data_IF_976704591471
#
_entry.id   IF_976704591471
#
_cell.length_a   1.000
_cell.length_b   1.000
_cell.length_c   1.000
_cell.angle_alpha   90.00
_cell.angle_beta   90.00
_cell.angle_gamma   90.00
#
_symmetry.space_group_name_H-M   'P 1'
#
loop_
_entity.id
_entity.type
_entity.pdbx_description
1 polymer ?
#
# COMPACT_ATOMS: atom_id res chain seq x y z
N UNK A 1 18.82 8.47 18.97
CA UNK A 1 18.11 9.25 18.73
C UNK A 1 19.03 9.26 17.03
N UNK A 2 18.52 8.80 15.50
CA UNK A 2 19.50 8.99 14.68
C UNK A 2 19.95 10.31 14.16
N UNK A 3 21.08 10.09 13.87
CA UNK A 3 21.96 11.20 13.38
C UNK A 3 21.07 12.15 11.74
N UNK A 4 21.13 13.26 11.89
CA UNK A 4 20.07 14.33 11.05
C UNK A 4 20.95 13.96 9.45
N UNK A 5 22.67 13.46 9.62
CA UNK A 5 23.39 13.02 8.57
C UNK A 5 22.82 11.44 8.27
N UNK A 6 21.59 10.52 8.28
CA UNK A 6 21.55 9.44 8.31
C UNK A 6 20.68 9.40 7.03
N UNK A 7 20.88 8.86 5.91
CA UNK A 7 19.74 8.98 5.13
C UNK A 7 18.31 8.06 5.51
N UNK A 8 17.48 8.39 4.94
CA UNK A 8 16.14 7.57 5.21
C UNK A 8 16.09 6.56 3.87
N UNK A 9 16.07 5.10 4.56
CA UNK A 9 16.10 4.18 3.99
C UNK A 9 14.36 3.80 3.30
N UNK A 10 13.96 3.92 2.24
CA UNK A 10 12.97 4.07 1.75
C UNK A 10 11.91 2.70 1.16
N UNK A 11 11.76 2.36 1.33
CA UNK A 11 10.92 1.18 0.38
C UNK A 11 9.45 1.47 0.01
N UNK A 12 9.33 1.38 -1.53
CA UNK A 12 7.90 1.41 -2.00
C UNK A 12 7.60 0.36 -2.45
N UNK A 13 6.33 -0.37 -2.05
CA UNK A 13 5.45 -1.32 -2.27
C UNK A 13 4.34 -1.07 -2.73
N UNK A 14 3.64 -2.08 -3.90
CA UNK A 14 2.64 -2.46 -4.59
C UNK A 14 1.71 -2.86 -3.66
N UNK A 15 0.47 -3.12 -2.91
CA UNK A 15 -0.36 -3.92 -2.26
C UNK A 15 -0.98 -5.71 -3.09
N UNK A 16 -1.69 -5.15 -3.84
CA UNK A 16 -2.17 -6.19 -4.76
C UNK A 16 -1.07 -7.03 -5.45
N UNK A 17 -1.34 -8.77 -5.39
CA UNK A 17 -0.43 -9.22 -5.66
C UNK A 17 1.03 -9.29 -4.74
N UNK A 18 1.63 -8.55 -3.91
CA UNK A 18 2.95 -7.84 -3.62
C UNK A 18 1.94 -8.39 -1.95
N UNK A 19 2.09 -7.50 -0.77
CA UNK A 19 1.14 -7.59 0.50
C UNK A 19 0.17 -8.38 0.78
N UNK A 20 -0.98 -8.39 -0.54
CA UNK A 20 -1.80 -9.51 -0.45
C UNK A 20 -2.59 -9.83 -1.72
N UNK A 21 -3.01 -10.80 -1.77
CA UNK A 21 -3.61 -12.02 -2.34
C UNK A 21 -4.49 -10.36 -3.41
N UNK A 22 -4.49 -10.62 -4.89
CA UNK A 22 -5.13 -10.17 -5.75
C UNK A 22 -6.13 -10.84 -6.23
N UNK A 23 -7.66 -10.15 -6.77
CA UNK A 23 -8.54 -10.58 -7.24
C UNK A 23 -9.14 -9.82 -8.31
N UNK A 24 -9.53 -10.48 -9.32
CA UNK A 24 -9.58 -10.32 -10.42
C UNK A 24 -10.87 -9.02 -10.31
N UNK A 25 -11.95 -9.20 -9.61
CA UNK A 25 -13.08 -8.22 -9.01
C UNK A 25 -12.63 -7.20 -8.46
N UNK A 26 -11.27 -7.21 -7.89
CA UNK A 26 -10.98 -6.05 -7.03
C UNK A 26 -10.90 -6.33 -5.31
N UNK A 27 -10.32 -5.94 -4.44
CA UNK A 27 -10.51 -5.95 -2.73
C UNK A 27 -11.20 -5.22 -2.85
N UNK A 28 -13.08 -5.35 -2.47
CA UNK A 28 -13.76 -4.34 -2.28
C UNK A 28 -14.23 -3.78 -0.71
N UNK A 29 -13.85 -4.68 -0.09
CA UNK A 29 -14.01 -4.78 1.14
C UNK A 29 -13.00 -5.20 2.47
N UNK A 30 -12.85 -4.49 3.27
CA UNK A 30 -11.89 -5.42 4.60
C UNK A 30 -12.14 -6.68 4.43
N UNK A 31 -12.71 -7.46 4.75
CA UNK A 31 -13.19 -8.82 4.78
C UNK A 31 -12.37 -9.66 3.78
N UNK A 32 -12.01 -9.34 2.49
CA UNK A 32 -11.46 -9.31 1.40
C UNK A 32 -10.04 -9.26 0.88
N UNK A 33 -9.73 -8.61 2.16
CA UNK A 33 -7.67 -8.18 1.82
C UNK A 33 -7.46 -9.66 3.13
N UNK A 34 -6.65 -10.04 2.31
CA UNK A 34 -5.90 -11.34 2.59
C UNK A 34 -3.90 -11.39 2.03
N UNK A 35 -3.63 -11.65 3.35
CA UNK A 35 -1.69 -11.18 3.43
C UNK A 35 -1.35 -12.41 2.36
N UNK A 36 -0.63 -12.33 1.58
CA UNK A 36 0.45 -13.07 1.24
C UNK A 36 0.94 -14.16 2.48
N UNK A 37 1.52 -15.22 2.05
CA UNK A 37 2.13 -15.80 2.85
C UNK A 37 3.25 -14.79 3.09
N UNK A 38 4.24 -14.92 3.63
CA UNK A 38 6.10 -14.10 4.13
C UNK A 38 5.28 -12.66 4.02
N UNK A 39 4.29 -12.11 3.56
CA UNK A 39 4.57 -10.40 3.18
C UNK A 39 4.63 -9.80 4.27
N UNK A 40 3.78 -10.24 5.93
CA UNK A 40 3.59 -9.58 6.42
C UNK A 40 5.14 -9.56 7.94
N UNK A 41 5.52 -10.69 7.61
CA UNK A 41 6.94 -11.05 7.94
C UNK A 41 8.41 -10.27 7.29
N UNK A 42 8.14 -9.87 6.06
CA UNK A 42 9.35 -9.20 5.13
C UNK A 42 9.15 -7.99 5.62
N UNK A 43 7.94 -7.20 5.52
CA UNK A 43 8.09 -6.09 5.76
C UNK A 43 8.01 -5.86 7.47
N UNK A 44 7.84 -6.75 8.37
CA UNK A 44 8.51 -6.34 9.74
C UNK A 44 9.87 -6.48 9.99
N UNK A 45 10.56 -7.38 8.96
CA UNK A 45 12.03 -7.42 8.79
C UNK A 45 12.50 -6.50 8.40
N UNK A 46 12.23 -5.59 7.43
CA UNK A 46 12.29 -4.51 6.72
C UNK A 46 12.37 -3.17 7.94
N UNK A 47 11.40 -3.07 8.65
CA UNK A 47 11.60 -2.30 9.53
C UNK A 47 11.67 -2.39 10.82
N UNK A 48 12.37 -3.35 11.06
CA UNK A 48 13.81 -3.63 12.11
C UNK A 48 14.93 -3.02 11.54
N UNK A 49 14.88 -3.73 9.85
CA UNK A 49 16.59 -2.75 9.63
C UNK A 49 16.17 -1.72 9.35
N UNK A 50 15.82 -0.85 9.71
CA UNK A 50 15.58 0.64 9.78
C UNK A 50 15.16 0.75 8.30
N UNK A 51 14.24 0.54 7.53
CA UNK A 51 13.42 0.99 6.65
C UNK A 51 12.40 1.52 6.11
N UNK A 52 12.09 2.69 5.83
CA UNK A 52 10.29 3.03 6.16
C UNK A 52 9.60 2.47 4.55
N UNK A 53 8.72 1.94 5.09
CA UNK A 53 7.72 1.49 3.98
C UNK A 53 6.76 2.41 3.66
N UNK A 54 6.92 2.20 2.57
CA UNK A 54 5.25 3.26 1.81
C UNK A 54 5.03 2.37 0.81
N UNK A 55 3.42 2.28 0.63
CA UNK A 55 2.66 1.99 -0.41
C UNK A 55 2.22 2.73 -1.17
N UNK A 56 2.36 2.02 -2.45
CA UNK A 56 1.49 2.86 -3.98
C UNK A 56 0.82 2.10 -4.32
N UNK A 57 -0.01 2.19 -4.72
CA UNK A 57 -1.43 1.48 -5.14
C UNK A 57 -2.05 2.15 -6.50
N UNK A 58 -2.66 1.32 -7.60
CA UNK A 58 -3.26 1.52 -8.21
C UNK A 58 -4.83 1.07 -7.98
N UNK A 59 -6.04 1.97 -7.97
CA UNK A 59 -6.82 1.54 -6.88
C UNK A 59 -7.89 1.74 -7.94
N UNK A 60 -8.27 1.39 -9.39
CA UNK A 60 -9.05 2.21 -10.72
C UNK A 60 -10.78 0.97 -10.00
N UNK A 61 -10.54 0.46 -9.12
CA UNK A 61 -12.47 0.48 -8.91
C UNK A 61 -12.72 1.59 -8.17
N UNK A 62 -12.12 2.26 -7.32
CA UNK A 62 -12.60 3.48 -6.59
C UNK A 62 -13.43 4.64 -8.02
N UNK A 63 -12.61 4.85 -8.55
CA UNK A 63 -12.50 5.79 -9.81
C UNK A 63 -13.95 4.78 -11.09
N UNK A 64 -14.13 3.50 -10.73
CA UNK A 64 -15.39 2.71 -11.45
C UNK A 64 -16.18 2.92 -10.53
N UNK A 65 -16.24 3.57 -9.68
CA UNK A 65 -17.52 3.16 -8.81
C UNK A 65 -17.96 1.87 -7.84
N UNK A 66 -17.07 0.87 -8.25
CA UNK A 66 -16.78 -0.26 -7.60
C UNK A 66 -16.87 -0.79 -6.01
N UNK A 67 -16.70 0.49 -5.77
CA UNK A 67 -16.61 0.96 -3.82
C UNK A 67 -15.54 2.34 -3.26
N UNK A 68 -16.15 2.25 -2.55
CA UNK A 68 -15.91 3.90 -2.23
C UNK A 68 -14.34 4.45 -1.71
N UNK A 69 -13.83 5.63 -1.12
CA UNK A 69 -12.81 5.95 -0.40
C UNK A 69 -12.47 5.56 0.71
N UNK A 70 -14.05 5.93 1.55
CA UNK A 70 -14.36 5.47 2.99
C UNK A 70 -13.83 4.03 3.20
N UNK A 71 -14.08 3.08 2.05
CA UNK A 71 -13.88 1.48 1.68
C UNK A 71 -12.64 1.30 1.68
N UNK A 72 -12.60 2.08 0.61
CA UNK A 72 -10.96 1.89 0.72
C UNK A 72 -10.00 2.09 1.90
N UNK A 73 -10.42 3.37 2.74
CA UNK A 73 -9.37 3.40 3.98
C UNK A 73 -10.05 2.30 5.00
N UNK A 74 -11.06 1.94 5.05
CA UNK A 74 -11.31 0.66 5.99
C UNK A 74 -10.05 -0.48 5.36
N UNK A 75 -9.92 -0.80 4.06
CA UNK A 75 -9.39 -1.77 3.78
C UNK A 75 -7.98 -1.81 4.07
N UNK A 76 -7.42 -0.34 3.98
CA UNK A 76 -6.38 -0.28 4.51
C UNK A 76 -5.52 -0.09 5.98
N UNK A 77 -6.61 0.20 6.50
CA UNK A 77 -6.83 0.02 8.01
C UNK A 77 -6.55 -1.83 8.48
N UNK A 78 -7.34 -2.30 7.90
CA UNK A 78 -7.24 -3.61 8.01
C UNK A 78 -5.88 -4.38 7.81
N UNK A 79 -5.26 -3.69 6.84
CA UNK A 79 -3.75 -3.82 6.56
C UNK A 79 -2.71 -3.42 7.61
N UNK A 80 -2.27 -2.39 7.46
CA UNK A 80 -1.92 -1.64 8.38
C UNK A 80 -1.79 -2.49 10.01
N UNK A 81 -3.48 -2.67 10.73
CA UNK A 81 -3.32 -3.59 12.04
C UNK A 81 -2.62 -4.68 11.68
N UNK A 82 -2.75 -5.40 10.48
CA UNK A 82 -2.36 -6.74 10.27
C UNK A 82 -0.73 -7.03 9.93
N UNK A 83 -0.15 -5.40 9.43
CA UNK A 83 1.32 -5.52 9.55
C UNK A 83 1.75 -4.86 11.22
N UNK A 84 1.45 -3.89 11.60
CA UNK A 84 1.39 -3.48 12.79
C UNK A 84 1.86 -4.76 13.65
N UNK A 85 0.31 -5.47 14.33
CA UNK A 85 0.68 -6.89 14.79
C UNK A 85 1.89 -7.75 14.38
N UNK A 86 1.96 -7.94 13.42
CA UNK A 86 3.63 -8.74 13.08
C UNK A 86 4.65 -7.81 13.29
N UNK A 87 4.69 -6.70 14.01
CA UNK A 87 5.77 -6.07 14.00
C UNK A 87 6.44 -5.20 13.08
N UNK A 88 5.95 -4.87 12.06
CA UNK A 88 5.91 -4.09 11.46
C UNK A 88 5.62 -2.87 11.16
N UNK A 89 6.06 -2.11 10.34
CA UNK A 89 5.16 -0.21 10.12
C UNK A 89 4.86 0.11 8.93
N UNK A 90 4.05 0.64 8.61
CA UNK A 90 4.01 1.31 7.20
C UNK A 90 3.95 2.90 7.31
N UNK A 91 4.68 3.27 7.38
CA UNK A 91 5.42 4.96 6.78
C UNK A 91 3.82 5.97 6.47
N UNK A 92 3.32 5.38 5.28
CA UNK A 92 2.51 6.09 4.26
C UNK A 92 1.89 5.23 3.19
N UNK A 93 0.45 5.29 3.07
CA UNK A 93 -0.04 4.46 1.89
C UNK A 93 -1.14 5.93 0.83
N UNK A 94 -0.32 5.40 -0.36
CA UNK A 94 -0.60 6.73 -1.44
C UNK A 94 -1.60 5.61 -2.44
N UNK A 95 -2.98 6.05 -2.92
CA UNK A 95 -3.28 5.36 -4.22
C UNK A 95 -3.79 6.22 -5.30
N UNK A 96 -4.16 5.67 -6.84
CA UNK A 96 -4.83 6.37 -7.90
C UNK A 96 -5.90 5.44 -8.11
N UNK A 97 -7.06 6.38 -8.03
CA UNK A 97 -8.24 6.04 -8.61
C UNK A 97 -8.36 5.36 -9.99
N UNK A 98 -7.55 6.06 -10.62
CA UNK A 98 -7.80 6.28 -11.74
C UNK A 98 -7.52 5.36 -12.95
N UNK A 99 -7.91 4.91 -13.97
CA UNK A 99 -7.84 3.85 -14.63
C UNK A 99 -6.23 3.93 -15.86
N UNK A 100 -5.91 3.15 -16.47
CA UNK A 100 -4.90 3.03 -17.59
C UNK A 100 -5.06 4.16 -18.33
N UNK A 101 -6.48 4.72 -18.70
CA UNK A 101 -6.71 5.76 -20.06
C UNK A 101 -6.71 6.74 -19.44
N UNK A 102 -6.70 6.84 -18.13
CA UNK A 102 -7.48 8.08 -17.70
C UNK A 102 -6.21 9.49 -17.58
N UNK A 103 -5.41 9.17 -17.92
CA UNK A 103 -4.22 10.55 -18.48
C UNK A 103 -3.37 10.78 -17.13
N UNK A 104 -4.20 10.20 -15.38
CA UNK A 104 -3.41 10.90 -14.17
C UNK A 104 -1.66 10.61 -14.39
N UNK A 105 -1.32 11.35 -13.27
CA UNK A 105 0.16 11.31 -13.28
C UNK A 105 0.29 10.19 -11.89
N UNK A 106 -0.91 10.47 -11.17
CA UNK A 106 -0.82 9.55 -9.70
C UNK A 106 -1.12 7.85 -9.99
N UNK A 107 -1.16 7.52 -11.14
CA UNK A 107 -0.91 5.39 -11.24
C UNK A 107 0.01 5.58 -11.91
N UNK A 108 0.58 4.29 -11.06
CA UNK A 108 2.04 3.57 -11.89
C UNK A 108 1.68 3.01 -13.57
N UNK A 109 3.04 3.03 -13.97
CA UNK A 109 4.17 4.07 -13.63
C UNK A 109 4.46 5.20 -13.73
N UNK A 110 3.90 5.86 -13.50
CA UNK A 110 4.07 7.35 -13.36
C UNK A 110 4.09 8.07 -11.73
N UNK A 111 5.27 8.55 -11.85
CA UNK A 111 5.69 9.17 -10.40
C UNK A 111 4.45 9.89 -9.04
N UNK A 112 3.65 9.95 -10.14
CA UNK A 112 2.78 11.00 -9.03
C UNK A 112 2.53 10.94 -7.72
N UNK A 113 2.01 9.70 -7.42
CA UNK A 113 1.95 9.32 -6.22
C UNK A 113 3.28 9.92 -5.09
N UNK A 114 3.92 9.65 -5.67
CA UNK A 114 5.39 9.85 -4.93
C UNK A 114 5.74 11.16 -4.78
N UNK A 115 5.29 11.80 -5.43
CA UNK A 115 5.75 13.65 -5.49
C UNK A 115 4.66 13.72 -4.12
N UNK A 116 4.08 13.10 -4.00
CA UNK A 116 2.93 13.78 -1.98
C UNK A 116 3.39 14.14 -1.45
#
# INVERSE_FOLDING_TARGET
MPSPATPRRLIVLDRDGVINRDSRDFIRRPAEWVPLPGSLEAIAALTRAGFEVVIASNQSGVGRGLFTAETLAAIHDRMRQAVEAGGGRIAGIYWCPHGPDDGCECRKPRPGLLRR
#
